data_IF_841956110635
#
_entry.id   IF_841956110635
#
_cell.length_a   1.000
_cell.length_b   1.000
_cell.length_c   1.000
_cell.angle_alpha   90.00
_cell.angle_beta   90.00
_cell.angle_gamma   90.00
#
_symmetry.space_group_name_H-M   'P 1'
#
loop_
_entity.id
_entity.type
_entity.pdbx_description
1 polymer ?
#
# COMPACT_ATOMS: atom_id res chain seq x y z
N UNK A 1 -11.93 18.25 -14.81
CA UNK A 1 -12.76 17.19 -13.83
C UNK A 1 -12.21 17.26 -12.41
N UNK A 2 -12.32 18.44 -11.83
CA UNK A 2 -12.10 18.83 -10.43
C UNK A 2 -12.47 17.54 -9.30
N UNK A 3 -11.57 16.91 -9.00
CA UNK A 3 -11.71 15.89 -7.90
C UNK A 3 -12.23 16.72 -6.63
N UNK A 4 -13.44 16.79 -6.41
CA UNK A 4 -14.58 17.34 -5.64
C UNK A 4 -14.26 16.45 -4.19
N UNK A 5 -13.88 17.31 -3.22
CA UNK A 5 -13.85 16.87 -1.88
C UNK A 5 -14.56 16.12 -1.92
N UNK A 6 -14.38 14.65 -0.94
CA UNK A 6 -15.72 13.70 -0.99
C UNK A 6 -16.82 14.36 -0.21
N UNK A 7 -18.19 14.09 -0.46
CA UNK A 7 -18.82 14.86 0.36
C UNK A 7 -19.16 14.45 1.80
N UNK A 8 -18.77 13.52 2.35
CA UNK A 8 -18.55 13.41 3.90
C UNK A 8 -17.30 13.84 4.37
N UNK A 9 -16.57 14.44 3.31
CA UNK A 9 -15.60 15.58 3.85
C UNK A 9 -15.10 16.91 3.77
N UNK A 10 -16.91 17.39 3.55
CA UNK A 10 -16.97 18.96 2.94
C UNK A 10 -17.60 19.96 4.08
N UNK A 11 -18.07 19.27 4.75
CA UNK A 11 -18.25 19.90 6.65
C UNK A 11 -18.16 19.23 7.67
N UNK A 12 -16.52 19.17 7.81
CA UNK A 12 -16.51 18.52 9.18
C UNK A 12 -16.28 19.68 10.39
N UNK A 13 -16.40 19.12 11.12
CA UNK A 13 -15.99 19.52 12.59
C UNK A 13 -14.06 20.01 12.73
N UNK A 14 -13.70 20.95 13.96
CA UNK A 14 -12.31 20.87 13.94
C UNK A 14 -11.89 19.67 14.71
N UNK A 15 -12.43 18.59 15.41
CA UNK A 15 -11.90 17.70 15.85
C UNK A 15 -12.01 16.26 14.83
N UNK A 16 -12.87 16.34 14.15
CA UNK A 16 -13.06 15.19 12.71
C UNK A 16 -12.05 15.61 11.84
N UNK A 17 -11.66 17.07 11.70
CA UNK A 17 -10.66 17.35 10.49
C UNK A 17 -8.93 16.11 11.31
N UNK A 18 -8.84 16.77 12.21
CA UNK A 18 -7.87 15.67 13.01
C UNK A 18 -7.98 14.68 12.94
N UNK A 19 -9.15 13.74 12.82
CA UNK A 19 -8.90 12.11 12.41
C UNK A 19 -8.95 12.12 11.13
N UNK A 20 -9.38 13.13 10.33
CA UNK A 20 -9.01 12.60 8.89
C UNK A 20 -7.81 12.62 8.31
N UNK A 21 -6.91 14.04 9.12
CA UNK A 21 -5.44 13.84 8.90
C UNK A 21 -4.67 12.83 9.58
N UNK A 22 -5.33 12.28 10.75
CA UNK A 22 -5.00 11.16 11.11
C UNK A 22 -4.60 9.40 10.76
N UNK A 23 -6.03 9.98 9.63
CA UNK A 23 -6.64 8.18 9.07
C UNK A 23 -5.49 8.48 7.59
N UNK A 24 -5.52 10.18 6.94
CA UNK A 24 -4.41 10.31 5.87
C UNK A 24 -2.83 9.85 6.37
N UNK A 25 -2.38 10.45 7.36
CA UNK A 25 -0.92 9.76 8.32
C UNK A 25 -0.87 8.21 8.01
N UNK A 26 -1.36 7.70 8.72
CA UNK A 26 -1.35 6.17 8.43
C UNK A 26 -1.58 5.41 7.21
N UNK A 27 -2.68 6.02 5.99
CA UNK A 27 -2.39 6.05 4.47
C UNK A 27 -0.72 6.18 4.17
N UNK A 28 -0.41 6.99 4.20
CA UNK A 28 0.85 7.23 3.75
C UNK A 28 2.17 6.23 4.38
N UNK A 29 1.34 6.11 5.58
CA UNK A 29 2.86 4.49 6.42
C UNK A 29 2.36 3.66 5.73
N UNK A 30 1.01 3.08 5.21
CA UNK A 30 1.23 1.94 4.85
C UNK A 30 1.32 2.33 3.32
N UNK A 31 1.47 3.17 2.53
CA UNK A 31 1.85 3.11 1.32
C UNK A 31 3.49 2.69 1.47
N UNK A 32 4.36 3.33 2.01
CA UNK A 32 5.39 3.28 2.37
C UNK A 32 5.86 1.85 2.52
N UNK A 33 5.24 1.23 3.53
CA UNK A 33 5.17 -0.24 3.69
C UNK A 33 5.39 -0.71 2.59
N UNK A 34 4.44 -0.42 2.03
CA UNK A 34 3.49 -1.36 0.73
C UNK A 34 4.46 -0.82 -0.20
N UNK A 35 5.58 -0.28 -1.10
CA UNK A 35 6.45 0.22 -1.28
C UNK A 35 7.78 -0.78 -1.15
N UNK A 36 7.98 -0.81 0.53
CA UNK A 36 9.22 -1.53 0.52
C UNK A 36 9.20 -2.59 0.56
N UNK A 37 7.67 -3.57 0.83
CA UNK A 37 7.50 -4.88 0.53
C UNK A 37 7.48 -5.58 -0.94
N UNK A 38 7.16 -4.09 -1.56
CA UNK A 38 7.14 -4.58 -3.27
C UNK A 38 8.62 -4.76 -3.96
N UNK A 39 9.35 -3.46 -3.39
CA UNK A 39 10.77 -3.55 -4.03
C UNK A 39 11.51 -4.93 -3.08
N UNK A 40 11.40 -5.34 -1.98
CA UNK A 40 11.80 -6.83 -1.99
C UNK A 40 11.38 -7.66 -2.65
N UNK A 41 9.96 -8.12 -2.74
CA UNK A 41 9.64 -9.01 -3.79
C UNK A 41 10.33 -8.49 -5.14
N UNK A 42 10.20 -7.94 -5.54
CA UNK A 42 11.07 -7.60 -7.16
C UNK A 42 12.57 -8.12 -7.24
N UNK A 43 13.40 -7.79 -6.22
CA UNK A 43 14.61 -8.24 -5.87
C UNK A 43 14.90 -9.72 -5.77
N UNK A 44 13.52 -10.11 -4.72
CA UNK A 44 13.71 -11.84 -4.80
C UNK A 44 13.08 -12.41 -5.86
N UNK A 45 12.25 -11.70 -6.93
CA UNK A 45 11.68 -12.58 -7.91
C UNK A 45 12.46 -13.43 -8.84
N UNK A 46 14.16 -12.61 -9.07
CA UNK A 46 14.98 -13.64 -9.57
C UNK A 46 15.39 -15.00 -8.73
N UNK A 47 15.41 -14.82 -7.68
CA UNK A 47 15.87 -15.83 -6.76
C UNK A 47 14.75 -17.22 -6.62
N UNK A 48 13.06 -16.28 -6.81
CA UNK A 48 12.17 -17.25 -6.45
C UNK A 48 11.88 -17.86 -7.95
N UNK A 49 12.59 -17.11 -8.90
CA UNK A 49 12.13 -17.71 -10.67
C UNK A 49 13.13 -19.18 -10.55
N UNK A 50 14.78 -19.09 -9.63
CA UNK A 50 16.00 -19.77 -9.81
C UNK A 50 14.78 -21.27 -9.30
N UNK A 51 14.61 -20.86 -7.66
CA UNK A 51 13.78 -22.07 -7.45
C UNK A 51 12.62 -22.98 -7.19
N UNK A 52 11.81 -21.76 -8.10
CA UNK A 52 10.62 -22.22 -8.47
C UNK A 52 11.02 -23.51 -10.23
N UNK A 53 12.45 -23.35 -10.72
CA UNK A 53 13.18 -24.04 -12.03
C UNK A 53 13.82 -25.24 -11.34
N UNK A 54 14.49 -25.12 -9.80
CA UNK A 54 15.44 -26.33 -9.86
C UNK A 54 15.35 -26.72 -8.52
N UNK A 55 14.77 -26.40 -7.76
CA UNK A 55 14.01 -26.75 -6.20
C UNK A 55 12.82 -28.19 -6.55
N UNK A 56 13.56 -29.51 -5.95
CA UNK A 56 12.63 -30.71 -6.05
C UNK A 56 11.51 -30.35 -5.39
N UNK A 57 10.39 -31.19 -5.59
CA UNK A 57 8.91 -31.34 -5.50
C UNK A 57 8.30 -30.39 -4.75
N UNK A 58 7.94 -29.97 -4.00
CA UNK A 58 7.38 -28.87 -3.35
C UNK A 58 9.02 -27.80 -2.14
N UNK A 59 9.40 -28.22 -2.36
CA UNK A 59 10.70 -27.47 -1.59
C UNK A 59 11.33 -26.21 -2.58
N UNK A 60 10.23 -24.96 -2.23
CA UNK A 60 10.56 -24.02 -2.98
C UNK A 60 10.16 -22.94 -1.62
N UNK A 61 11.42 -22.98 -0.99
CA UNK A 61 11.32 -21.74 0.00
C UNK A 61 11.41 -20.36 -0.34
N UNK A 62 12.01 -19.89 -1.60
CA UNK A 62 11.78 -18.41 -2.03
C UNK A 62 10.67 -18.15 -2.84
N UNK A 63 9.74 -19.07 -3.47
CA UNK A 63 8.47 -19.12 -3.84
C UNK A 63 7.71 -18.87 -3.38
N UNK A 64 7.84 -19.47 -2.08
CA UNK A 64 6.50 -19.09 -0.91
C UNK A 64 7.02 -17.92 0.01
N UNK A 65 8.41 -17.09 0.45
CA UNK A 65 8.72 -16.08 0.85
C UNK A 65 8.27 -15.27 -0.15
N UNK A 66 8.63 -14.62 -1.78
CA UNK A 66 7.92 -13.50 -2.44
C UNK A 66 6.78 -13.92 -2.49
N UNK A 67 5.73 -14.84 -2.73
CA UNK A 67 3.98 -15.05 -2.75
C UNK A 67 4.20 -13.91 -1.28
N UNK A 68 4.45 -14.35 -0.07
CA UNK A 68 3.96 -13.67 0.97
C UNK A 68 4.46 -12.38 1.02
N UNK A 69 5.52 -11.89 0.48
CA UNK A 69 5.82 -10.48 0.83
C UNK A 69 5.44 -9.81 -0.53
N UNK A 70 5.12 -10.23 -1.53
CA UNK A 70 3.92 -9.52 -2.79
C UNK A 70 2.81 -9.90 -2.23
N UNK A 71 2.52 -10.68 -1.29
CA UNK A 71 0.25 -10.35 -0.97
C UNK A 71 0.79 -9.19 0.27
N UNK A 72 2.02 -9.05 1.30
CA UNK A 72 1.75 -8.10 2.17
C UNK A 72 1.73 -6.54 1.25
N UNK A 73 2.44 -6.69 0.37
CA UNK A 73 2.83 -5.23 -0.41
C UNK A 73 0.92 -4.93 -1.28
N UNK A 74 0.77 -5.70 -1.78
CA UNK A 74 -0.48 -5.64 -2.24
C UNK A 74 -1.74 -4.93 -0.90
N UNK A 75 -1.97 -5.62 -0.11
CA UNK A 75 -2.51 -5.81 1.07
C UNK A 75 -2.14 -3.98 1.54
N UNK A 76 -1.13 -3.47 2.05
CA UNK A 76 -0.53 -2.25 2.14
C UNK A 76 -0.77 -1.16 1.29
N UNK A 77 -0.55 -1.50 0.16
CA UNK A 77 -0.75 -0.57 -1.30
C UNK A 77 -2.33 -0.46 -1.00
N UNK A 78 -2.96 -1.15 -1.07
CA UNK A 78 -4.74 -1.01 -0.98
C UNK A 78 -5.09 -0.33 -0.11
N UNK A 79 -4.77 -0.88 1.48
CA UNK A 79 -5.00 -0.47 2.46
C UNK A 79 -4.42 1.41 2.63
N UNK A 80 -3.42 1.99 2.06
CA UNK A 80 -2.41 3.14 1.87
C UNK A 80 -3.42 3.86 1.02
N UNK A 81 -4.05 3.24 -0.06
CA UNK A 81 -4.53 4.03 -1.46
C UNK A 81 -5.93 4.41 -0.61
N UNK A 82 -6.77 3.77 -0.04
CA UNK A 82 -8.43 3.70 0.17
C UNK A 82 -8.18 4.77 1.41
N UNK A 83 -7.04 4.93 2.18
CA UNK A 83 -6.64 5.46 3.34
C UNK A 83 -6.78 7.13 2.82
N UNK A 84 -6.03 6.92 2.21
CA UNK A 84 -5.26 8.64 1.41
C UNK A 84 -6.36 9.54 0.41
N UNK A 85 -7.50 8.07 0.15
CA UNK A 85 -8.41 8.82 -0.56
C UNK A 85 -9.26 10.53 -0.22
N UNK A 86 -9.79 10.92 -1.35
CA UNK A 86 -9.70 12.78 -1.11
C UNK A 86 -8.60 13.83 -1.43
N UNK A 87 -8.87 14.94 -2.09
CA UNK A 87 -7.93 15.75 -2.10
C UNK A 87 -7.57 17.13 -1.62
N UNK A 88 -6.85 17.60 -0.74
CA UNK A 88 -6.20 18.36 0.36
C UNK A 88 -6.89 19.62 -0.23
N UNK A 89 -7.65 20.87 0.18
CA UNK A 89 -7.63 21.78 -0.41
C UNK A 89 -6.35 22.41 -0.28
N UNK A 90 -5.04 22.35 -0.24
CA UNK A 90 -4.11 23.16 -0.32
C UNK A 90 -3.36 22.34 -2.23
N UNK A 91 -4.15 21.28 -2.72
CA UNK A 91 -3.73 21.60 -4.23
C UNK A 91 -4.84 22.28 -4.74
N UNK A 92 -5.60 22.97 -4.66
CA UNK A 92 -6.31 24.16 -4.93
C UNK A 92 -6.28 25.39 -5.14
N UNK A 93 -4.95 26.26 -4.56
CA UNK A 93 -4.36 27.02 -4.49
C UNK A 93 -2.92 26.63 -5.88
#
# INVERSE_FOLDING_TARGET
>A
MAALIPVEERSLTPAEVAHLDQRRRRGHLFLVMGFQFLLVSVFVLLWSGQDATYSPGWAHPMVYWDMLVFTCAVTFLIKGLRMRRGVNEFFSY
#
